data_IF_781596969550
#
_entry.id   IF_781596969550
#
_cell.length_a   1.000
_cell.length_b   1.000
_cell.length_c   1.000
_cell.angle_alpha   90.00
_cell.angle_beta   90.00
_cell.angle_gamma   90.00
#
_symmetry.space_group_name_H-M   'P 1'
#
loop_
_entity.id
_entity.type
_entity.pdbx_description
1 polymer ?
#
# COMPACT_ATOMS: atom_id res chain seq x y z
N UNK A 1 21.63 -5.52 -12.59
CA UNK A 1 20.53 -4.98 -11.39
C UNK A 1 19.71 -4.64 -12.36
N UNK A 2 18.37 -4.82 -12.24
CA UNK A 2 17.52 -4.65 -12.42
C UNK A 2 16.58 -3.30 -11.54
N UNK A 3 15.33 -2.57 -12.03
CA UNK A 3 15.00 -1.39 -10.98
C UNK A 3 14.50 -2.13 -9.74
N UNK A 4 13.64 -3.22 -9.60
CA UNK A 4 13.42 -3.62 -8.25
C UNK A 4 14.59 -3.77 -7.35
N UNK A 5 15.71 -4.72 -8.00
CA UNK A 5 16.86 -4.82 -7.48
C UNK A 5 17.53 -3.56 -6.64
N UNK A 6 17.75 -2.25 -7.45
CA UNK A 6 18.53 -1.26 -7.09
C UNK A 6 18.01 -0.16 -6.02
N UNK A 7 16.46 -0.32 -5.90
CA UNK A 7 15.40 0.53 -4.63
C UNK A 7 15.61 -0.20 -3.67
N UNK A 8 15.41 -1.94 -3.79
CA UNK A 8 15.48 -2.83 -2.88
C UNK A 8 16.88 -2.80 -2.00
N UNK A 9 17.65 -2.70 -3.18
CA UNK A 9 19.37 -2.67 -2.56
C UNK A 9 19.11 -1.31 -1.84
N UNK A 10 19.00 -0.41 -2.33
CA UNK A 10 19.53 1.00 -1.30
C UNK A 10 18.57 0.79 0.21
N UNK A 11 17.24 0.21 -0.13
CA UNK A 11 16.46 0.31 1.59
C UNK A 11 16.93 -0.76 2.03
N UNK A 12 17.62 -1.89 1.63
CA UNK A 12 18.21 -3.09 2.93
C UNK A 12 19.83 -2.54 3.31
N UNK A 13 20.35 -1.39 2.17
CA UNK A 13 22.04 -1.39 2.63
C UNK A 13 22.12 0.20 3.38
N UNK A 14 20.72 1.00 3.11
CA UNK A 14 21.15 2.55 3.67
C UNK A 14 19.99 2.88 4.58
N UNK A 15 18.81 2.72 4.02
CA UNK A 15 17.80 2.92 4.85
C UNK A 15 17.01 2.29 6.00
N UNK A 16 17.40 1.06 6.03
CA UNK A 16 16.92 -0.12 7.17
C UNK A 16 17.41 0.07 8.37
N UNK A 17 19.12 -0.43 7.67
CA UNK A 17 20.24 -0.25 8.80
C UNK A 17 20.12 1.07 9.84
N UNK A 18 20.03 2.35 9.33
CA UNK A 18 20.14 4.06 9.90
C UNK A 18 18.90 3.82 10.89
N UNK A 19 18.08 3.12 9.96
CA UNK A 19 16.29 3.25 10.96
C UNK A 19 16.24 2.19 11.79
N UNK A 20 17.24 0.99 12.29
CA UNK A 20 17.27 -0.30 13.01
C UNK A 20 16.05 -0.40 12.19
N UNK A 21 15.38 -0.84 11.23
CA UNK A 21 14.35 -1.06 10.49
C UNK A 21 14.13 -2.69 10.38
N UNK A 22 13.57 -3.77 11.26
CA UNK A 22 13.77 -5.77 11.52
C UNK A 22 12.67 -5.82 10.57
N UNK A 23 11.49 -4.89 10.22
CA UNK A 23 9.86 -5.60 9.68
C UNK A 23 9.85 -4.14 8.79
N UNK A 24 9.04 -4.83 7.44
CA UNK A 24 8.64 -4.14 6.59
C UNK A 24 6.89 -4.85 6.09
N UNK A 25 5.77 -4.15 6.35
CA UNK A 25 4.67 -4.43 5.79
C UNK A 25 3.97 -4.09 4.66
N UNK A 26 3.76 -4.55 4.13
CA UNK A 26 3.22 -4.58 2.20
C UNK A 26 1.72 -5.20 1.91
N UNK A 27 0.81 -4.32 1.25
CA UNK A 27 -0.39 -5.04 1.42
C UNK A 27 -0.12 -5.62 -0.39
N UNK A 28 -1.46 -7.04 -0.33
CA UNK A 28 -1.66 -8.13 -0.60
C UNK A 28 -2.25 -7.52 -1.99
N UNK A 29 -1.47 -7.53 -3.62
CA UNK A 29 -1.87 -6.74 -4.62
C UNK A 29 -1.61 -8.01 -5.74
N UNK A 30 -2.57 -8.47 -6.14
CA UNK A 30 -3.05 -9.77 -6.80
C UNK A 30 -3.32 -9.46 -8.48
N UNK A 31 -3.87 -8.04 -8.48
CA UNK A 31 -4.30 -7.31 -9.71
C UNK A 31 -3.10 -6.38 -10.49
N UNK A 32 -1.79 -6.65 -9.76
CA UNK A 32 -1.17 -5.61 -10.61
C UNK A 32 -0.22 -6.15 -10.49
N UNK A 33 0.31 -7.06 -11.93
CA UNK A 33 1.65 -8.18 -12.32
C UNK A 33 3.00 -7.28 -11.79
N UNK A 34 3.32 -6.19 -11.92
CA UNK A 34 3.90 -5.07 -11.24
C UNK A 34 4.43 -5.32 -9.84
N UNK A 35 3.92 -4.83 -9.47
CA UNK A 35 3.31 -4.85 -7.53
C UNK A 35 3.46 -6.01 -7.06
N UNK A 36 2.94 -7.07 -7.65
CA UNK A 36 3.07 -8.27 -7.20
C UNK A 36 5.06 -8.78 -7.63
N UNK A 37 5.26 -8.69 -8.40
CA UNK A 37 6.36 -9.01 -8.73
C UNK A 37 7.47 -8.36 -7.73
N UNK A 38 7.30 -7.43 -7.42
CA UNK A 38 8.14 -6.58 -6.31
C UNK A 38 7.77 -6.99 -5.21
N UNK A 39 6.37 -7.20 -4.45
CA UNK A 39 6.35 -8.22 -3.38
C UNK A 39 7.72 -9.46 -3.02
N UNK A 40 7.06 -10.28 -4.34
CA UNK A 40 8.13 -11.70 -4.67
C UNK A 40 9.53 -11.23 -4.54
N UNK A 41 9.97 -10.00 -4.88
CA UNK A 41 11.81 -9.74 -5.06
C UNK A 41 11.68 -9.28 -3.68
N UNK A 42 10.78 -8.33 -2.50
CA UNK A 42 11.08 -8.07 -1.30
C UNK A 42 11.12 -9.32 -0.41
N UNK A 43 10.14 -10.72 -0.54
CA UNK A 43 10.48 -11.59 -0.42
C UNK A 43 11.38 -12.38 -0.15
N UNK A 44 12.26 -12.76 -1.29
CA UNK A 44 13.68 -12.93 -1.68
C UNK A 44 14.58 -12.23 -0.94
N UNK A 45 14.42 -10.60 -0.81
CA UNK A 45 15.62 -9.98 -0.98
C UNK A 45 15.50 -9.35 1.13
N UNK A 46 14.79 -8.86 1.17
CA UNK A 46 14.59 -8.52 2.58
C UNK A 46 15.27 -9.42 3.76
N UNK A 47 14.81 -10.84 3.75
CA UNK A 47 15.06 -12.30 5.08
C UNK A 47 17.05 -11.79 4.83
N UNK A 48 17.68 -11.86 3.83
CA UNK A 48 18.88 -11.33 3.44
C UNK A 48 19.94 -10.62 4.13
N UNK A 49 18.60 -9.47 4.85
CA UNK A 49 19.49 -8.73 5.78
C UNK A 49 18.78 -8.29 6.69
N UNK A 50 18.61 -9.18 7.78
CA UNK A 50 17.46 -9.81 8.89
C UNK A 50 16.07 -8.57 8.65
N UNK A 51 15.49 -8.32 7.86
CA UNK A 51 14.31 -7.74 7.39
C UNK A 51 13.22 -8.74 7.34
N UNK A 52 12.39 -8.86 8.17
CA UNK A 52 11.04 -9.69 8.05
C UNK A 52 9.63 -8.87 7.10
N UNK A 53 9.37 -9.19 6.17
CA UNK A 53 8.10 -8.89 4.93
C UNK A 53 7.13 -9.94 5.34
N UNK A 54 6.28 -8.37 6.13
CA UNK A 54 5.14 -9.18 6.51
C UNK A 54 3.43 -8.76 5.69
N UNK A 55 3.09 -9.41 4.73
CA UNK A 55 2.48 -9.38 3.30
C UNK A 55 0.70 -9.49 4.00
N UNK A 56 0.01 -7.88 4.15
CA UNK A 56 -1.08 -8.20 4.92
C UNK A 56 -1.98 -8.39 3.64
N UNK A 57 -3.52 -8.87 3.97
CA UNK A 57 -4.49 -9.67 2.67
C UNK A 57 -4.97 -8.42 2.31
N UNK A 58 -5.35 -8.81 1.04
CA UNK A 58 -6.39 -7.28 0.42
C UNK A 58 -7.41 -7.05 1.73
N UNK A 59 -7.72 -5.99 1.85
CA UNK A 59 -8.87 -5.55 2.90
C UNK A 59 -10.27 -5.32 1.72
N UNK A 60 -11.65 -6.14 1.63
CA UNK A 60 -12.54 -5.82 0.49
C UNK A 60 -13.74 -5.31 1.81
N UNK A 61 -14.51 -4.33 0.95
CA UNK A 61 -15.90 -4.39 2.13
C UNK A 61 -16.92 -4.75 0.94
N UNK A 62 -17.89 -6.29 1.74
CA UNK A 62 -18.19 -7.07 0.95
C UNK A 62 -17.97 -7.67 -0.49
N UNK A 63 -18.66 -7.60 -1.81
CA UNK A 63 -17.24 -8.34 -2.65
C UNK A 63 -16.68 -7.22 -3.50
N UNK A 64 -16.17 -5.98 -3.27
CA UNK A 64 -15.44 -5.06 -3.68
C UNK A 64 -14.44 -4.89 -2.73
N UNK A 65 -13.37 -4.39 -3.65
CA UNK A 65 -11.93 -4.22 -3.25
C UNK A 65 -11.79 -2.71 -3.00
N UNK A 66 -11.19 -2.44 -1.35
CA UNK A 66 -10.76 -1.22 -0.92
C UNK A 66 -9.74 -1.25 -1.61
N UNK A 67 -9.70 0.61 -2.44
CA UNK A 67 -8.71 1.12 -3.02
C UNK A 67 -8.62 2.59 -3.08
N UNK A 68 -7.08 2.98 -3.08
CA UNK A 68 -7.45 4.40 -3.12
C UNK A 68 -7.84 5.09 -4.57
N UNK A 69 -7.30 4.39 -5.61
CA UNK A 69 -8.00 4.80 -6.91
C UNK A 69 -10.16 4.86 -7.13
N UNK A 70 -10.35 4.27 -5.94
CA UNK A 70 -11.88 3.49 -5.52
C UNK A 70 -12.20 5.18 -4.93
N UNK A 71 -11.20 5.50 -3.73
CA UNK A 71 -11.40 6.87 -2.92
C UNK A 71 -11.47 7.93 -3.88
N UNK A 72 -10.51 7.99 -4.85
CA UNK A 72 -10.35 9.21 -5.41
C UNK A 72 -11.79 9.18 -6.72
N UNK A 73 -12.03 8.17 -7.29
CA UNK A 73 -13.29 8.16 -7.62
C UNK A 73 -14.75 8.77 -7.45
N UNK A 74 -14.48 8.08 -6.23
CA UNK A 74 -15.86 8.41 -5.52
C UNK A 74 -16.09 10.03 -5.36
N UNK A 75 -14.82 10.68 -4.49
CA UNK A 75 -14.36 11.80 -4.79
C UNK A 75 -14.74 13.18 -6.08
N UNK A 76 -14.45 12.21 -6.72
CA UNK A 76 -14.46 13.05 -8.26
C UNK A 76 -16.22 13.31 -8.82
N UNK A 77 -16.73 11.84 -8.45
CA UNK A 77 -17.97 11.48 -8.86
C UNK A 77 -19.05 12.13 -7.21
N UNK A 78 -18.39 12.56 -6.54
CA UNK A 78 -19.60 13.20 -5.29
C UNK A 78 -20.00 11.71 -4.28
N UNK A 79 -19.64 10.72 -4.73
CA UNK A 79 -20.28 9.70 -3.88
C UNK A 79 -19.81 9.34 -2.52
N UNK A 80 -20.76 10.40 -2.18
CA UNK A 80 -20.22 9.96 -0.31
C UNK A 80 -20.32 8.47 0.33
N UNK A 81 -21.68 8.27 0.22
CA UNK A 81 -21.94 7.35 0.70
C UNK A 81 -21.47 5.76 0.52
N UNK A 82 -21.05 5.79 -0.65
CA UNK A 82 -19.82 4.46 -1.10
C UNK A 82 -18.59 5.49 -0.27
N UNK A 83 -17.62 6.76 -0.20
CA UNK A 83 -16.69 6.61 0.29
C UNK A 83 -16.65 6.47 1.85
N UNK A 84 -18.27 6.68 2.10
CA UNK A 84 -18.11 6.40 3.94
C UNK A 84 -17.94 5.22 4.41
N UNK A 85 -18.24 4.23 3.17
CA UNK A 85 -17.98 2.54 3.60
C UNK A 85 -15.92 2.46 3.37
N UNK A 86 -15.71 3.32 2.49
CA UNK A 86 -14.27 3.00 2.35
C UNK A 86 -13.05 3.41 3.03
N UNK A 87 -13.21 4.25 3.72
CA UNK A 87 -12.64 5.45 4.82
C UNK A 87 -12.97 5.08 6.47
N UNK A 88 -12.27 5.72 7.12
CA UNK A 88 -12.70 5.68 8.66
C UNK A 88 -13.21 7.32 8.38
N UNK A 89 -14.08 7.34 9.59
CA UNK A 89 -14.81 8.72 9.77
C UNK A 89 -14.09 9.69 9.85
N UNK A 90 -12.88 9.78 10.47
CA UNK A 90 -11.91 11.09 9.91
C UNK A 90 -11.58 11.10 9.21
N UNK A 91 -11.08 10.26 8.09
CA UNK A 91 -10.66 10.57 6.91
C UNK A 91 -11.76 10.80 5.80
N UNK A 92 -13.20 10.41 6.12
CA UNK A 92 -14.04 11.00 5.64
C UNK A 92 -14.20 12.62 5.79
N UNK A 93 -14.38 13.07 6.91
CA UNK A 93 -14.58 14.06 7.55
C UNK A 93 -13.54 15.26 7.01
N UNK A 94 -12.15 14.55 6.85
CA UNK A 94 -11.10 15.38 6.13
C UNK A 94 -11.48 15.35 4.89
N UNK A 95 -11.54 14.11 4.16
CA UNK A 95 -11.75 14.69 2.39
C UNK A 95 -12.95 15.05 2.13
N UNK A 96 -14.11 15.27 2.82
CA UNK A 96 -15.40 16.02 2.64
C UNK A 96 -14.92 17.55 2.73
N UNK A 97 -14.26 18.08 4.13
CA UNK A 97 -14.55 19.45 3.86
C UNK A 97 -12.82 20.05 2.92
N UNK A 98 -11.94 18.67 2.53
CA UNK A 98 -10.81 19.28 1.42
C UNK A 98 -11.75 18.77 0.24
N UNK A 99 -12.96 18.29 -0.27
CA UNK A 99 -13.13 18.36 -1.40
C UNK A 99 -14.71 18.97 -2.07
N UNK A 100 -15.30 18.78 -0.77
CA UNK A 100 -16.74 19.91 -1.04
C UNK A 100 -16.54 20.75 -1.33
N UNK A 101 -17.16 21.47 -2.52
CA UNK A 101 -17.01 23.08 -3.35
C UNK A 101 -18.54 23.52 -2.36
#
# INVERSE_FOLDING_TARGET
MSGPDVDLGIFCLKIAPELNITKRFVGEEPNCVVTNNYNIEMKKMLPNYGIELIEIPRKNIGTDIISASKVRKCIIEETYDMLKQLVPETTLEFLIAKHKR
#
